data_IF_651657143720
#
_entry.id   IF_651657143720
#
_cell.length_a   1.000
_cell.length_b   1.000
_cell.length_c   1.000
_cell.angle_alpha   90.00
_cell.angle_beta   90.00
_cell.angle_gamma   90.00
#
_symmetry.space_group_name_H-M   'P 1'
#
loop_
_entity.id
_entity.type
_entity.pdbx_description
1 polymer ?
#
# COMPACT_ATOMS: atom_id res chain seq x y z
N UNK A 1 -13.71 -29.14 -17.76
CA UNK A 1 -11.92 -29.59 -18.59
C UNK A 1 -11.59 -28.26 -18.63
N UNK A 2 -11.07 -27.21 -17.56
CA UNK A 2 -10.78 -26.12 -17.96
C UNK A 2 -9.18 -26.29 -17.62
N UNK A 3 -8.50 -26.93 -18.30
CA UNK A 3 -6.90 -27.02 -18.52
C UNK A 3 -6.70 -26.21 -19.85
N UNK A 4 -6.06 -24.76 -19.15
CA UNK A 4 -5.66 -23.83 -20.08
C UNK A 4 -4.97 -22.95 -19.44
N UNK A 5 -5.24 -22.08 -18.34
CA UNK A 5 -4.99 -20.98 -18.30
C UNK A 5 -4.05 -20.95 -16.95
N UNK A 6 -2.49 -21.53 -17.22
CA UNK A 6 -1.72 -21.37 -15.53
C UNK A 6 -0.41 -20.96 -16.37
N UNK A 7 -0.46 -19.76 -16.84
CA UNK A 7 0.81 -18.55 -16.42
C UNK A 7 0.79 -18.52 -14.65
N UNK A 8 2.10 -18.76 -14.51
CA UNK A 8 2.30 -18.63 -13.13
C UNK A 8 2.26 -16.68 -12.75
N UNK A 9 2.37 -15.93 -13.94
CA UNK A 9 1.89 -14.62 -13.85
C UNK A 9 0.29 -14.48 -13.37
N UNK A 10 -0.42 -15.28 -13.69
CA UNK A 10 -1.82 -14.72 -13.48
C UNK A 10 -2.71 -15.02 -12.31
N UNK A 11 -1.83 -16.14 -11.47
CA UNK A 11 -2.49 -16.42 -10.36
C UNK A 11 -2.27 -15.61 -9.42
N UNK A 12 -1.49 -14.72 -9.09
CA UNK A 12 -1.63 -13.46 -8.25
C UNK A 12 -2.55 -12.39 -8.13
N UNK A 13 -3.17 -12.37 -9.56
CA UNK A 13 -3.86 -11.02 -9.72
C UNK A 13 -5.06 -11.28 -9.35
N UNK A 14 -5.78 -13.04 -8.83
CA UNK A 14 -6.84 -13.53 -8.20
C UNK A 14 -6.56 -13.43 -6.63
N UNK A 15 -5.69 -13.28 -6.30
CA UNK A 15 -5.40 -13.37 -4.34
C UNK A 15 -5.45 -11.85 -3.94
N UNK A 16 -5.47 -11.10 -4.66
CA UNK A 16 -5.16 -9.47 -4.11
C UNK A 16 -6.22 -9.08 -3.16
N UNK A 17 -5.81 -8.90 -1.92
CA UNK A 17 -6.62 -8.69 -1.16
C UNK A 17 -6.56 -7.06 -0.14
N UNK A 18 -5.89 -6.39 -0.95
CA UNK A 18 -5.68 -5.11 -0.91
C UNK A 18 -5.41 -4.35 -2.33
N UNK A 19 -6.32 -4.53 -3.27
CA UNK A 19 -6.72 -3.59 -4.45
C UNK A 19 -7.28 -2.58 -4.36
N UNK A 20 -7.52 -2.02 -3.30
CA UNK A 20 -8.42 -0.52 -2.98
C UNK A 20 -7.33 0.87 -3.12
N UNK A 21 -5.87 0.08 -2.49
CA UNK A 21 -4.80 1.30 -2.53
C UNK A 21 -4.32 1.09 -3.97
N UNK A 22 -4.21 0.09 -4.74
CA UNK A 22 -4.10 0.20 -6.32
C UNK A 22 -4.81 1.14 -7.01
N UNK A 23 -6.42 1.11 -6.98
CA UNK A 23 -7.26 1.84 -7.58
C UNK A 23 -7.43 3.47 -7.41
N UNK A 24 -7.08 3.71 -5.82
CA UNK A 24 -6.70 4.99 -6.00
C UNK A 24 -5.89 5.53 -6.15
N UNK A 25 -4.46 4.63 -6.08
CA UNK A 25 -3.58 5.62 -7.06
C UNK A 25 -4.02 5.56 -7.96
N UNK A 26 -3.80 4.84 -9.24
CA UNK A 26 -4.28 4.89 -10.66
C UNK A 26 -5.14 5.90 -10.64
N UNK A 27 -6.38 6.45 -9.87
CA UNK A 27 -7.36 7.27 -10.19
C UNK A 27 -7.08 8.44 -9.69
N UNK A 28 -5.60 8.95 -8.80
CA UNK A 28 -5.44 9.47 -8.57
C UNK A 28 -3.85 10.17 -10.10
N UNK A 29 -3.88 9.61 -10.38
CA UNK A 29 -2.54 9.60 -11.78
C UNK A 29 -3.90 9.94 -13.13
N UNK A 30 -4.70 9.33 -13.35
CA UNK A 30 -5.98 9.71 -14.30
C UNK A 30 -6.31 10.62 -14.02
N UNK A 31 -6.81 11.49 -12.69
CA UNK A 31 -7.35 12.31 -12.76
C UNK A 31 -6.13 14.01 -12.55
N UNK A 32 -5.12 13.53 -13.05
CA UNK A 32 -4.05 14.39 -13.44
C UNK A 32 -3.27 15.03 -11.91
N UNK A 33 -3.75 14.28 -11.00
CA UNK A 33 -3.21 14.82 -9.97
C UNK A 33 -1.33 14.68 -9.29
N UNK A 34 -1.13 13.32 -10.13
CA UNK A 34 0.35 12.89 -10.57
C UNK A 34 0.27 12.74 -11.58
N UNK A 35 1.89 12.76 -11.96
CA UNK A 35 2.36 12.74 -13.35
C UNK A 35 2.96 11.57 -13.21
N UNK A 36 3.74 10.37 -12.05
CA UNK A 36 3.99 9.43 -11.93
C UNK A 36 3.64 8.36 -10.89
N UNK A 37 3.71 7.25 -10.69
CA UNK A 37 2.98 6.39 -9.84
C UNK A 37 4.68 5.67 -9.21
N UNK A 38 5.03 5.72 -8.02
CA UNK A 38 5.49 4.80 -7.60
C UNK A 38 4.87 3.57 -6.66
N UNK A 39 5.63 2.55 -7.22
CA UNK A 39 4.93 1.09 -6.63
C UNK A 39 5.82 0.12 -5.70
N UNK A 40 6.09 0.62 -4.74
CA UNK A 40 7.11 -0.25 -3.45
C UNK A 40 7.25 -1.58 -3.77
N UNK A 41 8.51 -2.12 -3.63
CA UNK A 41 8.57 -3.78 -3.99
C UNK A 41 9.11 -4.04 -2.70
N UNK A 42 7.39 -3.71 -1.93
CA UNK A 42 7.70 -4.91 -0.80
C UNK A 42 7.77 -6.26 -1.09
N UNK A 43 8.88 -7.08 0.09
CA UNK A 43 9.11 -8.58 0.08
C UNK A 43 8.84 -9.18 1.22
N UNK A 44 7.92 -10.34 1.27
CA UNK A 44 7.94 -11.19 2.58
C UNK A 44 9.10 -11.74 2.41
N UNK A 45 10.46 -12.23 3.33
CA UNK A 45 11.28 -13.07 3.19
C UNK A 45 11.20 -14.18 3.20
N UNK A 46 9.97 -14.97 3.66
CA UNK A 46 10.12 -16.32 3.98
C UNK A 46 9.05 -16.71 2.71
N UNK A 47 8.75 -15.60 1.97
CA UNK A 47 7.55 -16.40 0.85
C UNK A 47 7.98 -15.78 -0.82
N UNK A 48 8.14 -17.29 -1.73
CA UNK A 48 8.89 -17.27 -2.95
C UNK A 48 8.02 -16.72 -3.92
N UNK A 49 7.62 -15.35 -3.68
CA UNK A 49 6.49 -14.59 -4.59
C UNK A 49 7.45 -13.43 -5.37
N UNK A 50 7.23 -12.81 -6.64
CA UNK A 50 7.89 -11.87 -6.95
C UNK A 50 7.17 -10.54 -6.41
N UNK A 51 8.00 -9.50 -5.78
CA UNK A 51 8.01 -8.41 -5.01
C UNK A 51 6.65 -7.48 -5.74
N UNK A 52 5.90 -6.98 -4.77
CA UNK A 52 4.49 -6.80 -5.09
C UNK A 52 4.56 -5.59 -6.08
N UNK A 53 5.20 -4.42 -6.08
CA UNK A 53 5.69 -3.56 -7.03
C UNK A 53 5.87 -3.85 -8.25
N UNK A 54 6.20 -5.14 -8.53
CA UNK A 54 6.55 -5.58 -10.16
C UNK A 54 5.17 -5.85 -10.43
N UNK A 55 4.15 -6.51 -10.10
CA UNK A 55 2.93 -6.75 -9.72
C UNK A 55 2.18 -5.91 -10.53
N UNK A 56 2.09 -5.01 -9.25
CA UNK A 56 1.51 -4.10 -9.71
C UNK A 56 1.09 -3.10 -10.56
N UNK A 57 2.75 -3.27 -11.18
CA UNK A 57 3.41 -2.20 -12.48
C UNK A 57 2.78 -2.92 -13.77
N UNK A 58 3.11 -4.24 -13.62
CA UNK A 58 2.32 -5.07 -14.44
C UNK A 58 0.39 -4.79 -15.09
N UNK A 59 -0.02 -4.61 -13.90
CA UNK A 59 -1.52 -4.73 -13.88
C UNK A 59 -1.70 -3.41 -14.50
N UNK A 60 -0.93 -2.22 -13.90
CA UNK A 60 -1.33 -1.10 -14.38
C UNK A 60 -0.89 -0.63 -15.58
N UNK A 61 -0.33 -1.06 -16.43
CA UNK A 61 0.56 -1.07 -17.93
C UNK A 61 -0.79 -1.58 -18.36
N UNK A 62 -1.30 -2.55 -18.12
CA UNK A 62 -2.57 -3.74 -18.99
C UNK A 62 -3.17 -2.92 -18.58
N UNK A 63 -3.59 -1.86 -18.05
CA UNK A 63 -4.54 -0.88 -17.84
C UNK A 63 -4.51 0.21 -18.51
N UNK A 64 -3.74 -0.16 -19.29
CA UNK A 64 -3.25 1.33 -20.05
C UNK A 64 -2.54 2.38 -19.34
N UNK A 65 -1.41 2.47 -18.41
CA UNK A 65 -0.68 3.59 -17.74
C UNK A 65 0.71 3.47 -18.99
N UNK A 66 1.34 4.59 -19.26
CA UNK A 66 2.11 4.73 -19.72
C UNK A 66 3.22 3.75 -18.67
N UNK A 67 4.25 2.95 -18.85
CA UNK A 67 5.59 2.38 -18.71
C UNK A 67 6.87 3.91 -17.92
N UNK A 68 7.04 4.57 -18.73
CA UNK A 68 7.46 5.62 -17.98
C UNK A 68 7.20 6.56 -17.19
N UNK A 69 5.58 5.91 -16.80
CA UNK A 69 4.53 7.06 -15.66
C UNK A 69 5.28 6.66 -14.05
N UNK A 70 5.72 4.96 -14.40
CA UNK A 70 5.75 3.77 -13.01
C UNK A 70 7.40 4.02 -12.56
N UNK A 71 7.53 4.16 -11.68
CA UNK A 71 8.66 3.83 -11.16
C UNK A 71 8.47 2.76 -10.22
N UNK A 72 9.30 2.17 -9.48
CA UNK A 72 9.57 0.84 -8.72
C UNK A 72 10.91 1.39 -7.56
N UNK A 73 10.94 0.90 -6.21
CA UNK A 73 11.34 1.17 -5.23
C UNK A 73 12.49 -0.09 -5.45
N UNK A 74 13.91 0.03 -4.60
CA UNK A 74 14.17 -1.14 -4.43
C UNK A 74 13.62 -2.24 -3.70
N UNK A 75 14.10 -3.25 -3.65
CA UNK A 75 13.49 -4.13 -2.49
C UNK A 75 13.05 -3.85 -1.15
N UNK A 76 12.15 -3.92 -0.62
CA UNK A 76 12.15 -3.09 0.37
C UNK A 76 11.33 -4.48 1.86
N UNK A 77 11.45 -4.52 3.18
CA UNK A 77 10.76 -5.57 3.95
C UNK A 77 9.89 -4.79 5.13
N UNK A 78 9.90 -3.83 5.24
CA UNK A 78 9.24 -2.81 6.16
C UNK A 78 8.86 -1.32 5.84
N UNK A 79 8.14 -0.51 6.26
CA UNK A 79 7.36 0.69 6.01
C UNK A 79 8.61 2.07 6.03
N UNK A 80 9.13 1.08 6.99
CA UNK A 80 10.72 2.61 7.20
C UNK A 80 11.54 2.13 6.01
N UNK A 81 11.92 1.57 5.62
CA UNK A 81 12.91 0.97 4.21
C UNK A 81 11.82 1.52 3.00
N UNK A 82 10.60 1.03 3.00
CA UNK A 82 9.71 2.36 1.88
C UNK A 82 9.69 3.48 1.99
N UNK A 83 9.75 4.17 3.20
CA UNK A 83 10.39 5.49 2.93
C UNK A 83 11.44 5.94 2.52
N UNK A 84 12.31 5.45 2.83
CA UNK A 84 13.81 5.60 2.66
C UNK A 84 14.05 5.21 1.22
N UNK A 85 13.54 4.22 0.63
CA UNK A 85 13.93 3.89 -0.88
C UNK A 85 12.61 4.94 -1.98
N UNK A 86 11.50 5.47 -1.27
CA UNK A 86 11.04 6.47 -1.63
C UNK A 86 11.73 8.06 -1.49
N UNK A 87 12.44 8.13 -0.52
CA UNK A 87 13.07 9.05 -0.52
C UNK A 87 14.50 9.38 -1.80
N UNK A 88 14.84 8.44 -1.94
CA UNK A 88 15.94 8.09 -2.59
C UNK A 88 15.44 8.49 -4.30
N UNK A 89 14.13 7.53 -4.62
CA UNK A 89 13.97 7.69 -6.40
C UNK A 89 12.96 9.22 -6.59
N UNK A 90 12.50 9.92 -5.42
CA UNK A 90 12.19 11.43 -4.98
C UNK A 90 13.49 12.35 -5.88
N UNK A 91 14.77 12.21 -4.67
CA UNK A 91 15.99 12.59 -5.18
C UNK A 91 16.84 12.77 -6.63
N UNK A 92 16.64 11.50 -7.19
CA UNK A 92 17.02 10.75 -8.35
C UNK A 92 16.09 11.33 -9.67
N UNK A 93 14.78 11.80 -9.11
CA UNK A 93 13.96 12.18 -10.45
C UNK A 93 13.44 13.51 -10.40
N UNK A 94 13.79 14.23 -9.18
CA UNK A 94 13.20 15.38 -9.09
C UNK A 94 12.17 15.56 -8.47
N UNK A 95 11.10 14.58 -7.55
CA UNK A 95 10.36 14.73 -7.38
C UNK A 95 10.15 15.68 -6.21
N UNK A 96 9.70 16.74 -6.02
CA UNK A 96 9.47 17.84 -4.68
C UNK A 96 8.57 17.10 -3.64
N UNK A 97 7.79 16.12 -3.96
CA UNK A 97 6.50 15.98 -3.30
C UNK A 97 5.41 14.61 -3.72
N UNK A 98 5.59 13.80 -2.87
CA UNK A 98 4.29 12.13 -3.54
C UNK A 98 3.30 12.46 -2.50
N UNK A 99 2.11 11.73 -3.17
CA UNK A 99 0.66 11.42 -2.34
C UNK A 99 0.85 10.18 -2.03
N UNK A 100 0.67 10.51 -0.67
CA UNK A 100 0.93 8.38 0.03
C UNK A 100 -0.33 8.26 -0.62
N UNK A 101 -0.54 7.10 -1.14
CA UNK A 101 -1.67 6.34 -1.13
C UNK A 101 -1.67 5.06 -0.29
N UNK A 102 -2.28 5.26 0.65
CA UNK A 102 -2.42 3.53 1.65
C UNK A 102 -3.60 3.51 2.39
N UNK A 103 -4.37 1.91 3.34
CA UNK A 103 -4.78 1.65 3.90
C UNK A 103 -5.11 3.22 4.77
N UNK A 104 -6.92 3.17 4.69
CA UNK A 104 -6.73 4.16 6.35
C UNK A 104 -6.12 4.14 7.55
N UNK A 105 -6.33 2.89 8.15
CA UNK A 105 -5.46 2.45 9.19
C UNK A 105 -4.54 2.81 9.38
N UNK A 106 -3.51 2.21 8.61
CA UNK A 106 -1.82 2.40 8.26
C UNK A 106 -1.56 3.64 7.87
N UNK A 107 -2.24 4.52 7.48
CA UNK A 107 -1.81 5.76 7.15
C UNK A 107 -1.13 7.13 8.51
N UNK A 108 -1.32 6.86 9.20
CA UNK A 108 -1.02 7.33 10.27
C UNK A 108 0.28 7.06 11.17
N UNK A 109 0.90 5.28 10.23
CA UNK A 109 1.98 4.66 10.93
C UNK A 109 3.23 5.39 9.60
N UNK A 110 2.50 4.91 8.27
CA UNK A 110 3.16 5.04 7.00
C UNK A 110 3.15 6.96 7.10
N UNK A 111 2.13 7.88 7.12
CA UNK A 111 3.03 9.32 7.29
C UNK A 111 3.60 9.52 8.08
N UNK A 112 3.99 8.83 9.37
CA UNK A 112 5.16 9.00 10.05
C UNK A 112 6.70 8.97 9.75
N UNK A 113 6.49 7.52 9.52
CA UNK A 113 7.56 6.78 8.62
C UNK A 113 8.16 8.01 7.75
N UNK A 114 7.31 8.43 6.86
CA UNK A 114 7.51 9.15 5.58
C UNK A 114 8.32 10.48 5.85
N UNK A 115 7.72 11.57 7.13
CA UNK A 115 7.57 12.49 7.79
C UNK A 115 9.90 12.53 8.52
N UNK A 116 9.23 11.18 8.90
CA UNK A 116 10.93 10.96 9.41
C UNK A 116 11.92 10.79 8.60
N UNK A 117 11.70 10.05 7.71
CA UNK A 117 12.63 9.54 6.24
C UNK A 117 12.61 11.20 5.51
N UNK A 118 11.62 11.88 5.41
CA UNK A 118 12.68 13.71 5.20
C UNK A 118 11.36 13.45 3.83
N UNK A 119 10.54 12.82 3.51
CA UNK A 119 9.90 12.95 2.55
C UNK A 119 8.65 13.66 2.71
N UNK A 120 8.50 14.37 1.51
CA UNK A 120 7.49 15.70 1.49
C UNK A 120 6.01 14.96 0.64
N UNK A 121 5.20 14.34 1.75
CA UNK A 121 4.05 14.05 1.52
C UNK A 121 2.81 14.04 1.75
N UNK A 122 1.86 13.95 1.04
CA UNK A 122 0.60 14.44 1.24
C UNK A 122 -0.49 12.95 1.44
N UNK A 123 -0.97 12.78 2.69
CA UNK A 123 -1.87 11.58 2.61
C UNK A 123 -3.06 11.89 1.91
N UNK A 124 -3.60 10.37 1.43
CA UNK A 124 -4.44 10.38 0.86
C UNK A 124 -5.16 8.17 1.25
N UNK A 125 -6.02 8.75 2.41
CA UNK A 125 -6.54 7.26 2.80
C UNK A 125 -7.21 6.65 1.79
N UNK A 126 -7.36 5.30 1.86
CA UNK A 126 -7.87 4.02 1.04
C UNK A 126 -8.31 3.29 1.73
N UNK A 127 -9.09 1.98 1.03
CA UNK A 127 -9.48 1.28 2.14
C UNK A 127 -9.82 0.92 3.11
N UNK A 128 -11.27 1.55 3.08
CA UNK A 128 -11.24 1.67 4.42
C UNK A 128 -12.67 0.39 5.01
N UNK A 129 -12.04 -0.37 6.13
CA UNK A 129 -12.27 -1.09 6.35
C UNK A 129 -13.42 -0.94 7.47
N UNK A 130 -13.77 0.43 7.72
CA UNK A 130 -15.05 0.34 8.37
C UNK A 130 -16.15 1.95 7.95
N UNK A 131 -17.16 0.49 7.11
CA UNK A 131 -18.34 1.27 6.88
C UNK A 131 -19.26 1.89 7.79
N UNK A 132 -19.76 3.02 7.57
CA UNK A 132 -21.36 2.86 8.57
C UNK A 132 -21.76 2.17 8.60
N UNK A 133 -21.98 1.62 10.10
CA UNK A 133 -22.87 0.64 10.67
C UNK A 133 -23.56 1.06 11.75
N UNK A 134 -24.78 1.28 11.84
CA UNK A 134 -25.41 1.48 12.92
C UNK A 134 -25.37 0.22 13.79
N UNK A 135 -25.30 0.74 15.29
CA UNK A 135 -24.58 -0.08 16.14
C UNK A 135 -26.20 -0.47 16.79
N UNK A 136 -26.55 -1.77 16.67
CA UNK A 136 -27.78 -2.42 17.31
C UNK A 136 -27.04 -3.42 18.61
N UNK A 137 -28.04 -4.18 19.39
CA UNK A 137 -27.64 -4.67 20.47
C UNK A 137 -26.67 -6.13 20.07
N UNK A 138 -26.81 -6.45 18.97
CA UNK A 138 -25.91 -7.62 18.13
C UNK A 138 -24.21 -7.25 18.05
N UNK A 139 -24.09 -5.76 17.84
CA UNK A 139 -23.09 -5.35 17.64
C UNK A 139 -21.87 -5.27 19.12
N UNK A 140 -22.76 -5.61 20.00
CA UNK A 140 -22.04 -5.90 21.45
C UNK A 140 -21.58 -7.66 21.95
N UNK A 141 -22.46 -8.49 20.74
CA UNK A 141 -22.19 -9.68 21.19
C UNK A 141 -20.63 -9.77 20.45
N UNK A 142 -19.49 -10.95 20.87
CA UNK A 142 -18.23 -11.24 20.35
C UNK A 142 -18.27 -11.82 19.25
N UNK A 143 -17.57 -11.11 17.86
CA UNK A 143 -17.72 -12.29 16.56
C UNK A 143 -16.51 -12.06 15.80
N UNK A 144 -15.93 -13.16 15.26
CA UNK A 144 -14.46 -13.29 15.00
C UNK A 144 -13.96 -11.97 13.87
N UNK A 145 -14.88 -11.53 13.46
CA UNK A 145 -14.48 -10.35 12.33
C UNK A 145 -13.92 -8.95 13.19
N UNK A 146 -15.04 -8.78 14.38
CA UNK A 146 -14.41 -7.76 15.11
C UNK A 146 -12.86 -8.15 15.95
N UNK A 147 -12.59 -9.15 16.43
CA UNK A 147 -11.92 -9.49 17.17
C UNK A 147 -10.71 -9.52 16.09
N UNK A 148 -10.49 -9.59 14.62
CA UNK A 148 -9.82 -9.76 13.36
C UNK A 148 -9.00 -8.18 12.83
N UNK A 149 -10.42 -7.01 13.31
CA UNK A 149 -10.24 -6.06 13.14
C UNK A 149 -9.46 -5.26 14.15
N UNK A 150 -9.54 -5.84 15.62
CA UNK A 150 -9.20 -4.83 16.73
C UNK A 150 -7.74 -5.97 17.23
N UNK A 151 -7.17 -6.54 16.24
CA UNK A 151 -5.52 -7.23 16.53
C UNK A 151 -5.04 -6.38 15.05
N UNK A 152 -5.51 -5.83 14.09
CA UNK A 152 -4.58 -4.81 13.19
C UNK A 152 -5.06 -3.17 13.44
N UNK A 153 -5.60 -3.04 14.67
CA UNK A 153 -6.14 -1.84 15.66
C UNK A 153 -4.54 -1.96 16.53
N UNK A 154 -4.47 -2.84 17.06
CA UNK A 154 -3.54 -2.80 18.17
C UNK A 154 -2.24 -3.31 17.49
N UNK A 155 -1.77 -3.59 16.72
CA UNK A 155 -0.13 -3.93 15.59
C UNK A 155 -0.46 -2.72 15.25
N UNK A 156 -1.34 -1.77 14.32
CA UNK A 156 -0.50 -0.04 14.18
C UNK A 156 -0.50 0.69 15.26
N UNK A 157 -0.80 0.36 16.33
CA UNK A 157 -0.67 1.29 17.61
C UNK A 157 0.64 0.96 18.67
N UNK A 158 1.18 -0.50 18.48
CA UNK A 158 2.35 -1.04 18.53
C UNK A 158 3.29 -0.55 17.92
N UNK A 159 3.29 -0.24 16.62
CA UNK A 159 4.11 -0.33 15.69
C UNK A 159 4.27 1.42 15.69
N UNK A 160 3.18 2.16 15.54
CA UNK A 160 3.53 3.52 15.89
C UNK A 160 4.77 4.36 17.11
N UNK A 161 4.13 3.14 18.12
CA UNK A 161 4.73 3.61 19.76
C UNK A 161 5.95 2.83 19.62
N UNK A 162 6.37 2.00 18.59
CA UNK A 162 7.87 1.47 18.19
C UNK A 162 8.51 2.69 17.69
N UNK A 163 8.33 3.05 16.27
CA UNK A 163 8.61 3.85 16.17
C UNK A 163 9.15 6.01 16.57
N UNK A 164 8.13 5.83 17.78
CA UNK A 164 8.20 6.96 17.99
C UNK A 164 8.81 6.99 19.13
N UNK A 165 9.30 5.47 19.72
CA UNK A 165 10.33 5.90 20.77
C UNK A 165 11.91 6.09 20.36
N UNK A 166 12.06 5.33 18.79
CA UNK A 166 13.41 5.60 17.89
C UNK A 166 13.67 6.30 17.28
N UNK A 167 12.29 7.08 17.18
CA UNK A 167 12.69 8.77 16.38
C UNK A 167 13.49 10.04 17.48
#
# INVERSE_FOLDING_TARGET
MLDGFKSEEEEWVTQWNDSDRFFAGFHVLEAGKAELIIFTRGKIPWIDLPPEGERLKALAIQMGVDPNQILLTEIVENTADEAEAVLELTKTHGISSVILVTSSFHLPRAQLLFNQAGVVSEAYPADFKFLYRSYDWLSFLPNAEAFFWTSYGIREYIGRMYYWIRA
#
